data_IF_386238062258
#
_entry.id   IF_386238062258
#
_cell.length_a   1.000
_cell.length_b   1.000
_cell.length_c   1.000
_cell.angle_alpha   90.00
_cell.angle_beta   90.00
_cell.angle_gamma   90.00
#
_symmetry.space_group_name_H-M   'P 1'
#
loop_
_entity.id
_entity.type
_entity.pdbx_description
1 polymer ?
#
# COMPACT_ATOMS: atom_id res chain seq x y z
N UNK A 1 10.97 13.29 33.14
CA UNK A 1 11.45 12.49 31.97
C UNK A 1 9.87 11.26 32.04
N UNK A 2 9.02 11.27 31.43
CA UNK A 2 7.97 10.41 31.12
C UNK A 2 8.53 9.33 30.14
N UNK A 3 8.69 8.19 31.50
CA UNK A 3 8.90 6.68 31.18
C UNK A 3 7.69 5.55 30.98
N UNK A 4 6.03 5.77 30.17
CA UNK A 4 5.12 5.34 30.06
C UNK A 4 4.99 4.72 28.56
N UNK A 5 3.71 4.01 28.92
CA UNK A 5 3.53 2.97 27.46
C UNK A 5 2.98 3.74 26.72
N UNK A 6 2.27 5.26 26.88
CA UNK A 6 2.39 6.33 25.61
C UNK A 6 2.82 6.74 25.00
N UNK A 7 4.35 7.35 25.20
CA UNK A 7 5.91 7.30 24.63
C UNK A 7 5.93 6.52 23.46
N UNK A 8 5.70 4.63 23.35
CA UNK A 8 5.69 3.65 22.83
C UNK A 8 4.77 3.74 21.92
N UNK A 9 3.77 4.16 22.12
CA UNK A 9 2.34 3.90 21.49
C UNK A 9 2.12 4.89 20.49
N UNK A 10 2.82 6.26 20.80
CA UNK A 10 2.97 7.69 20.01
C UNK A 10 3.94 7.39 18.96
N UNK A 11 4.82 6.60 19.37
CA UNK A 11 6.55 6.54 18.43
C UNK A 11 5.98 5.19 17.27
N UNK A 12 4.99 4.29 17.76
CA UNK A 12 4.49 3.44 16.85
C UNK A 12 3.75 3.66 15.81
N UNK A 13 2.82 4.81 16.27
CA UNK A 13 1.55 5.30 15.69
C UNK A 13 2.30 6.33 14.16
N UNK A 14 3.08 6.57 15.02
CA UNK A 14 3.66 7.78 13.70
C UNK A 14 4.49 6.84 12.84
N UNK A 15 5.45 6.14 13.08
CA UNK A 15 6.36 5.04 12.38
C UNK A 15 4.89 3.98 11.15
N UNK A 16 3.91 3.45 11.91
CA UNK A 16 3.04 2.74 10.96
C UNK A 16 2.64 3.44 10.17
N UNK A 17 1.82 4.74 10.33
CA UNK A 17 1.57 5.69 9.25
C UNK A 17 2.26 6.22 8.21
N UNK A 18 3.37 6.36 8.56
CA UNK A 18 4.32 7.41 7.84
C UNK A 18 5.54 6.64 7.36
N UNK A 19 5.80 5.80 8.01
CA UNK A 19 7.33 5.05 7.66
C UNK A 19 6.96 3.34 7.15
N UNK A 20 6.12 2.42 8.17
CA UNK A 20 6.20 1.57 7.62
C UNK A 20 5.17 1.46 6.00
N UNK A 21 5.33 0.25 5.25
CA UNK A 21 4.89 0.13 3.90
C UNK A 21 4.12 -1.26 3.92
N UNK A 22 3.10 -1.05 3.74
CA UNK A 22 1.88 -1.97 3.97
C UNK A 22 1.93 -3.02 2.84
N UNK A 23 2.18 -4.53 2.82
CA UNK A 23 2.07 -5.25 1.84
C UNK A 23 0.84 -5.40 0.74
N UNK A 24 0.15 -5.34 1.73
CA UNK A 24 -2.03 -5.44 1.12
C UNK A 24 -1.98 -3.75 0.65
N UNK A 25 -0.83 -3.10 0.30
CA UNK A 25 -1.50 -1.60 -0.40
C UNK A 25 -0.06 -1.81 -1.06
N UNK A 26 0.16 -2.70 -1.63
CA UNK A 26 1.43 -2.90 -2.74
C UNK A 26 2.77 -1.79 -1.97
N UNK A 27 2.72 -2.15 -0.45
CA UNK A 27 4.08 -1.13 0.08
C UNK A 27 4.02 0.44 -0.18
N UNK A 28 2.81 0.85 -0.02
CA UNK A 28 2.61 2.24 0.34
C UNK A 28 1.92 2.45 2.10
N UNK A 29 2.62 3.45 2.27
CA UNK A 29 1.98 4.12 3.95
C UNK A 29 0.84 4.52 3.74
N UNK A 30 0.05 4.16 4.85
CA UNK A 30 -1.56 4.45 5.13
C UNK A 30 -1.10 6.21 4.80
N UNK A 31 -0.44 7.06 5.02
CA UNK A 31 -0.62 8.28 4.68
C UNK A 31 -0.59 8.57 3.52
N UNK A 32 0.31 7.99 2.98
CA UNK A 32 0.59 8.43 1.17
C UNK A 32 -0.53 7.77 0.60
N UNK A 33 -1.51 7.02 0.83
CA UNK A 33 -2.66 6.41 0.30
C UNK A 33 -3.61 7.50 0.62
N UNK A 34 -3.78 7.87 2.26
CA UNK A 34 -4.93 8.56 2.69
C UNK A 34 -4.23 9.97 1.94
N UNK A 35 -3.60 10.97 1.76
CA UNK A 35 -3.06 11.62 0.88
C UNK A 35 -3.73 11.86 -0.83
N UNK A 36 -3.79 10.87 -1.24
CA UNK A 36 -3.92 10.63 -2.70
C UNK A 36 -2.61 10.22 -3.60
N UNK A 37 -1.36 10.13 -2.89
CA UNK A 37 -0.22 10.21 -3.61
C UNK A 37 0.21 8.80 -4.24
N UNK A 38 -0.61 7.40 -3.47
CA UNK A 38 -0.23 6.31 -3.77
C UNK A 38 -0.60 6.05 -5.29
N UNK A 39 -0.89 7.09 -6.05
CA UNK A 39 -0.78 6.45 -8.01
C UNK A 39 -0.09 7.42 -8.12
N UNK A 40 0.45 8.15 -7.45
CA UNK A 40 1.94 8.83 -8.27
C UNK A 40 3.38 7.77 -7.95
N UNK A 41 3.23 7.41 -6.44
CA UNK A 41 4.40 6.39 -6.09
C UNK A 41 4.28 5.04 -7.06
N UNK A 42 3.29 5.24 -7.17
CA UNK A 42 3.08 3.64 -7.91
C UNK A 42 3.34 4.17 -9.58
N UNK A 43 2.85 4.60 -10.34
CA UNK A 43 3.32 4.97 -11.02
C UNK A 43 5.14 5.07 -11.58
N UNK A 44 5.53 5.94 -10.44
CA UNK A 44 7.02 6.16 -10.62
C UNK A 44 7.65 4.74 -10.32
N UNK A 45 7.10 3.91 -9.81
CA UNK A 45 7.95 2.54 -9.26
C UNK A 45 7.68 1.67 -10.39
N UNK A 46 6.64 1.41 -11.57
CA UNK A 46 6.84 1.15 -12.55
C UNK A 46 7.48 1.40 -13.26
N UNK A 47 7.96 2.54 -14.04
CA UNK A 47 8.63 2.82 -14.60
C UNK A 47 10.14 3.19 -14.72
N UNK A 48 10.48 2.86 -13.01
CA UNK A 48 11.82 2.12 -12.82
C UNK A 48 11.93 0.65 -12.41
N UNK A 49 10.92 -0.37 -12.52
CA UNK A 49 11.29 -1.36 -12.54
C UNK A 49 10.80 -1.52 -14.06
N UNK A 50 10.63 -1.06 -15.07
CA UNK A 50 10.14 -1.59 -16.50
C UNK A 50 11.70 -1.29 -16.77
N UNK A 51 12.03 0.25 -16.95
CA UNK A 51 13.33 0.82 -17.10
C UNK A 51 14.67 -0.64 -17.17
N UNK A 52 14.32 -0.60 -15.54
CA UNK A 52 15.32 -1.68 -14.77
C UNK A 52 15.49 -3.26 -16.13
N UNK A 53 14.34 -3.62 -16.17
CA UNK A 53 13.89 -4.83 -16.67
C UNK A 53 14.53 -5.35 -18.20
N UNK A 54 14.29 -3.49 -18.90
CA UNK A 54 15.07 -3.35 -20.24
C UNK A 54 16.20 -3.67 -20.25
N UNK A 55 16.61 -2.86 -19.16
CA UNK A 55 18.22 -2.83 -18.72
C UNK A 55 19.04 -4.31 -18.56
N UNK A 56 18.60 -5.03 -18.06
CA UNK A 56 18.74 -6.29 -17.65
C UNK A 56 17.65 -7.60 -17.60
N UNK A 57 17.54 -7.87 -18.90
CA UNK A 57 16.09 -8.63 -19.16
C UNK A 57 16.60 -10.51 -18.45
N UNK A 58 17.59 -10.51 -18.55
CA UNK A 58 18.09 -12.12 -18.01
C UNK A 58 18.06 -11.97 -16.44
N UNK A 59 18.12 -11.26 -15.43
CA UNK A 59 17.19 -11.02 -14.43
C UNK A 59 16.25 -11.12 -14.36
N UNK A 60 15.10 -11.06 -14.68
CA UNK A 60 13.57 -10.95 -14.94
C UNK A 60 13.04 -12.48 -15.14
N UNK A 61 12.90 -13.24 -14.76
CA UNK A 61 12.11 -14.31 -14.71
C UNK A 61 10.54 -14.29 -14.96
N UNK A 62 9.80 -13.22 -14.43
CA UNK A 62 8.36 -12.99 -14.40
C UNK A 62 8.25 -11.49 -14.84
N UNK A 63 6.97 -11.03 -15.16
CA UNK A 63 6.64 -9.56 -15.58
C UNK A 63 7.05 -8.46 -14.25
N UNK A 64 7.48 -7.28 -14.07
CA UNK A 64 7.00 -6.62 -12.66
C UNK A 64 6.42 -6.57 -12.06
N UNK A 65 6.47 -6.15 -10.65
CA UNK A 65 5.66 -6.83 -9.99
C UNK A 65 4.22 -5.42 -9.92
N UNK A 66 3.24 -5.81 -9.71
CA UNK A 66 1.80 -5.22 -9.31
C UNK A 66 2.28 -3.94 -9.03
N UNK A 67 1.49 -2.69 -9.76
CA UNK A 67 1.89 -1.30 -9.28
C UNK A 67 0.72 -0.64 -9.49
N UNK A 68 -0.44 -1.22 -9.22
CA UNK A 68 -1.85 -1.16 -9.04
C UNK A 68 -2.34 -0.51 -7.76
N UNK A 69 -2.90 0.63 -7.31
CA UNK A 69 -3.43 1.14 -6.27
C UNK A 69 -4.17 -0.19 -5.96
N UNK A 70 -3.78 -0.77 -4.65
CA UNK A 70 -5.30 -1.68 -4.03
C UNK A 70 -6.69 -1.16 -4.12
N UNK A 71 -7.89 -1.80 -4.65
CA UNK A 71 -8.88 -1.41 -3.77
C UNK A 71 -9.93 -0.78 -3.14
N UNK A 72 -10.76 -0.69 -2.96
CA UNK A 72 -11.75 -0.38 -1.14
C UNK A 72 -11.69 -1.80 -0.83
N UNK A 73 -11.65 -1.82 0.45
CA UNK A 73 -11.71 -2.76 1.37
C UNK A 73 -12.95 -2.37 2.52
N UNK A 74 -13.56 -2.77 2.67
CA UNK A 74 -14.89 -2.69 4.13
C UNK A 74 -14.45 -3.59 5.28
N UNK A 75 -13.95 -3.17 6.71
CA UNK A 75 -13.93 -3.76 7.40
C UNK A 75 -15.07 -3.59 8.20
N UNK A 76 -15.69 -5.25 8.75
CA UNK A 76 -17.12 -5.29 9.18
C UNK A 76 -18.09 -4.98 8.20
N UNK A 77 -18.19 -5.59 6.56
CA UNK A 77 -19.41 -4.83 6.19
C UNK A 77 -20.67 -5.58 6.54
N UNK A 78 -22.24 -4.12 6.74
CA UNK A 78 -23.12 -4.83 6.76
C UNK A 78 -23.77 -6.08 6.04
N UNK A 79 -24.66 -6.84 6.42
CA UNK A 79 -25.46 -7.64 5.40
C UNK A 79 -25.85 -6.91 3.96
N UNK A 80 -25.98 -5.94 3.72
CA UNK A 80 -26.60 -5.09 2.70
C UNK A 80 -25.47 -4.81 1.98
N UNK A 81 -24.21 -4.16 2.39
CA UNK A 81 -23.23 -3.56 2.09
C UNK A 81 -22.60 -4.98 1.21
N UNK A 82 -22.27 -6.39 2.10
CA UNK A 82 -22.01 -7.51 1.37
C UNK A 82 -23.01 -8.01 0.21
N UNK A 83 -24.12 -7.90 -0.16
CA UNK A 83 -24.65 -7.70 -0.82
C UNK A 83 -24.49 -7.63 -2.36
N UNK A 84 -24.32 -6.23 -1.95
CA UNK A 84 -24.19 -5.03 -2.98
C UNK A 84 -22.52 -5.49 -3.39
N UNK A 85 -21.35 -5.99 -2.51
CA UNK A 85 -20.34 -6.19 -3.37
C UNK A 85 -19.92 -7.61 -4.02
N UNK A 86 -21.00 -8.37 -3.54
CA UNK A 86 -21.18 -9.75 -4.06
C UNK A 86 -21.77 -9.78 -6.24
N UNK A 87 -22.33 -8.53 -5.89
CA UNK A 87 -22.87 -8.49 -7.61
C UNK A 87 -21.99 -7.51 -8.56
N UNK A 88 -21.03 -7.05 -7.80
CA UNK A 88 -20.17 -6.29 -8.63
C UNK A 88 -19.04 -6.44 -9.20
N UNK A 89 -19.21 -8.13 -8.87
CA UNK A 89 -18.03 -8.91 -9.07
C UNK A 89 -17.79 -9.72 -10.41
#
# INVERSE_FOLDING_TARGET
MPRGSTCWVDAFVRWYNNEHRHSALNWITPAARHNGDERAILRHRQRTYEAARKRHPERWARRIRNCQPAGPVTLNPSAATTTLMAQAA
#
